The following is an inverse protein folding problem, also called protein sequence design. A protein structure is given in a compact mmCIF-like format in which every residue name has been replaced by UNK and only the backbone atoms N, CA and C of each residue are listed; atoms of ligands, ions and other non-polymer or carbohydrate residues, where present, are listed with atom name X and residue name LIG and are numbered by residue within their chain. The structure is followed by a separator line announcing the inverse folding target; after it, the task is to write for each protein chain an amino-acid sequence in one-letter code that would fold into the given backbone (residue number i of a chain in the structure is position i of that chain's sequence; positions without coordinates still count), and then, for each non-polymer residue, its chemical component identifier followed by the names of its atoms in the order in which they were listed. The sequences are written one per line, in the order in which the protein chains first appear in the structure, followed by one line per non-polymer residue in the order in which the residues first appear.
data_IF_610905673151
#
_entry.id   IF_610905673151
#
_cell.length_a   1.000
_cell.length_b   1.000
_cell.length_c   1.000
_cell.angle_alpha   90.00
_cell.angle_beta   90.00
_cell.angle_gamma   90.00
#
_symmetry.space_group_name_H-M   'P 1'
#
loop_
_entity.id
_entity.type
_entity.pdbx_description
1 polymer ?
#
# COMPACT_ATOMS: atom_id res chain seq x y z
N UNK A 1 -38.38 14.85 68.44
CA UNK A 1 -39.42 15.02 67.12
C UNK A 1 -38.01 14.82 66.00
N UNK A 2 -38.09 13.77 64.93
CA UNK A 2 -37.08 12.96 64.23
C UNK A 2 -37.85 13.53 62.92
N UNK A 3 -37.59 14.16 62.26
CA UNK A 3 -37.44 13.60 60.45
C UNK A 3 -35.95 14.37 59.71
N UNK A 4 -35.68 13.52 59.25
CA UNK A 4 -34.50 13.65 58.11
C UNK A 4 -34.60 14.28 56.83
N UNK A 5 -33.79 15.43 56.39
CA UNK A 5 -34.21 15.73 54.72
C UNK A 5 -32.61 16.22 54.07
N UNK A 6 -32.39 15.27 53.53
CA UNK A 6 -31.62 14.41 52.34
C UNK A 6 -30.52 15.57 51.70
N UNK A 7 -29.55 14.86 51.40
CA UNK A 7 -28.27 15.52 51.38
C UNK A 7 -28.37 15.60 49.06
N UNK A 8 -27.91 16.67 48.73
CA UNK A 8 -28.39 16.44 47.34
C UNK A 8 -27.07 16.50 46.88
N UNK A 9 -26.57 15.32 46.16
CA UNK A 9 -25.53 15.06 45.60
C UNK A 9 -25.86 15.72 43.94
N UNK A 10 -24.65 16.28 43.91
CA UNK A 10 -24.48 16.95 42.34
C UNK A 10 -23.45 15.63 41.89
N UNK A 11 -24.32 15.11 40.64
CA UNK A 11 -23.53 14.14 39.48
C UNK A 11 -22.93 14.81 38.71
N UNK A 12 -21.76 14.90 39.01
CA UNK A 12 -20.63 15.16 37.83
C UNK A 12 -20.98 14.61 36.23
N UNK A 13 -20.91 15.17 35.21
CA UNK A 13 -21.06 15.12 33.94
C UNK A 13 -19.97 14.33 33.19
N UNK A 14 -19.57 13.24 33.25
CA UNK A 14 -18.25 12.80 32.04
C UNK A 14 -18.55 13.70 31.01
N UNK A 15 -17.94 13.99 30.73
CA UNK A 15 -17.88 14.21 29.10
C UNK A 15 -16.97 13.16 28.33
N UNK A 16 -18.19 11.75 28.09
CA UNK A 16 -16.85 11.48 27.31
C UNK A 16 -16.77 11.47 25.80
N UNK A 17 -15.62 12.06 25.32
CA UNK A 17 -15.29 12.81 24.38
C UNK A 17 -14.89 11.34 22.89
N UNK A 18 -16.07 11.22 22.57
CA UNK A 18 -15.92 9.88 21.52
C UNK A 18 -14.56 10.32 20.21
N UNK A 19 -14.21 9.20 20.93
CA UNK A 19 -13.28 8.73 19.36
C UNK A 19 -13.73 8.10 18.53
N UNK A 20 -14.07 8.69 17.29
CA UNK A 20 -14.85 8.32 16.31
C UNK A 20 -13.97 7.64 15.58
N UNK A 21 -13.78 6.17 14.80
CA UNK A 21 -12.91 6.00 14.63
C UNK A 21 -13.01 6.61 12.76
N UNK A 22 -12.06 6.89 12.59
CA UNK A 22 -11.81 7.29 10.73
C UNK A 22 -12.03 6.28 9.78
N UNK A 23 -13.38 6.09 9.17
CA UNK A 23 -13.95 5.38 8.31
C UNK A 23 -12.69 5.46 7.34
N UNK A 24 -11.93 4.20 7.09
CA UNK A 24 -11.32 4.05 5.99
C UNK A 24 -11.62 3.88 4.40
N UNK A 25 -11.95 5.00 3.65
CA UNK A 25 -12.62 4.45 2.54
C UNK A 25 -12.06 3.79 1.91
N UNK A 26 -13.04 2.50 1.58
CA UNK A 26 -12.76 1.40 0.70
C UNK A 26 -12.59 1.92 -0.93
N UNK A 27 -11.01 2.30 -0.56
CA UNK A 27 -10.70 2.94 -2.18
C UNK A 27 -11.05 1.37 -3.03
N UNK A 28 -11.48 1.25 -3.68
CA UNK A 28 -12.14 -0.21 -4.54
C UNK A 28 -11.51 0.25 -6.11
N UNK A 29 -11.19 1.27 -6.61
CA UNK A 29 -10.99 2.15 -8.21
C UNK A 29 -9.35 1.75 -7.68
N UNK A 30 -9.11 2.24 -9.09
CA UNK A 30 -7.53 2.31 -9.83
C UNK A 30 -7.14 3.17 -8.97
N UNK A 31 -6.00 3.10 -8.38
CA UNK A 31 -5.16 4.22 -7.81
C UNK A 31 -3.57 4.12 -8.02
N UNK A 32 -3.11 5.23 -8.20
CA UNK A 32 -1.57 5.49 -8.51
C UNK A 32 -1.16 6.17 -7.28
N UNK A 33 0.33 6.37 -6.94
CA UNK A 33 1.42 6.85 -6.06
C UNK A 33 2.73 6.19 -6.23
N UNK A 34 3.26 7.63 -5.70
CA UNK A 34 4.57 7.59 -5.32
C UNK A 34 5.21 7.38 -4.43
N UNK A 35 6.38 6.72 -3.88
CA UNK A 35 7.54 7.14 -3.01
C UNK A 35 7.69 8.27 -2.75
N UNK A 36 7.63 9.10 -1.06
CA UNK A 36 8.68 10.33 -1.20
C UNK A 36 9.91 10.37 -1.85
N UNK A 37 10.60 9.25 -2.08
CA UNK A 37 11.77 9.57 -2.95
C UNK A 37 11.51 9.84 -5.00
N UNK A 38 10.45 9.73 -4.92
CA UNK A 38 9.69 9.89 -6.51
C UNK A 38 10.23 8.84 -7.10
N UNK A 39 11.22 8.10 -6.51
CA UNK A 39 11.87 6.43 -7.50
C UNK A 39 10.79 5.60 -8.00
N UNK A 40 9.81 5.57 -6.76
CA UNK A 40 9.37 4.19 -6.91
C UNK A 40 7.66 4.36 -7.46
N UNK A 41 7.04 4.20 -8.52
CA UNK A 41 5.62 4.74 -8.45
C UNK A 41 4.61 3.88 -8.69
N UNK A 42 3.57 3.17 -8.29
CA UNK A 42 3.24 2.34 -8.11
C UNK A 42 1.53 2.24 -8.79
N UNK A 43 0.61 1.00 -9.22
CA UNK A 43 -0.47 1.40 -9.39
C UNK A 43 -0.91 -0.32 -9.11
N UNK A 44 -2.35 0.16 -8.10
CA UNK A 44 -3.18 -0.33 -7.85
C UNK A 44 -4.46 -0.83 -7.63
N UNK A 45 -5.05 -1.84 -8.11
CA UNK A 45 -6.68 -2.27 -8.02
C UNK A 45 -7.50 -3.51 -7.24
N UNK A 46 -8.60 -4.12 -7.73
CA UNK A 46 -8.72 -4.82 -6.62
C UNK A 46 -8.04 -6.47 -7.17
N UNK A 47 -7.77 -6.14 -8.59
CA UNK A 47 -6.77 -7.03 -9.18
C UNK A 47 -5.71 -7.67 -9.49
N UNK A 48 -5.07 -6.60 -8.87
CA UNK A 48 -3.05 -6.06 -8.92
C UNK A 48 -2.40 -5.40 -8.09
N UNK A 49 -1.61 -5.36 -7.80
CA UNK A 49 -0.45 -4.25 -7.31
C UNK A 49 0.58 -4.23 -8.31
N UNK A 50 1.58 -3.00 -9.01
CA UNK A 50 2.56 -2.74 -9.78
C UNK A 50 3.44 -1.70 -9.19
N UNK A 51 4.57 -1.70 -9.15
CA UNK A 51 5.64 -0.59 -8.90
C UNK A 51 6.72 -0.87 -9.74
N UNK A 52 6.97 -0.08 -10.41
CA UNK A 52 8.12 0.35 -11.65
C UNK A 52 9.11 1.13 -10.85
N UNK A 53 10.18 1.15 -10.60
CA UNK A 53 11.60 1.74 -10.04
C UNK A 53 12.09 2.70 -11.35
N UNK A 54 12.10 3.88 -11.44
CA UNK A 54 13.22 4.60 -12.52
C UNK A 54 14.56 4.60 -12.36
N UNK A 55 14.89 4.81 -11.13
CA UNK A 55 16.64 4.37 -10.88
C UNK A 55 16.90 3.41 -10.01
N UNK A 56 17.19 2.01 -10.53
CA UNK A 56 17.67 0.43 -9.87
C UNK A 56 19.26 -0.16 -9.95
N UNK A 57 19.79 -0.74 -9.11
CA UNK A 57 20.88 -1.25 -9.43
C UNK A 57 20.98 -2.72 -9.47
N UNK A 58 19.87 -2.99 -9.40
CA UNK A 58 19.90 -4.92 -9.18
C UNK A 58 19.53 -5.28 -10.62
N UNK A 59 19.90 -6.44 -11.24
CA UNK A 59 19.70 -7.22 -12.34
C UNK A 59 18.17 -7.75 -12.64
N UNK A 60 17.36 -7.77 -13.55
CA UNK A 60 16.03 -8.48 -13.66
C UNK A 60 16.77 -9.83 -14.39
N UNK A 61 16.01 -11.36 -14.06
CA UNK A 61 16.48 -12.31 -14.88
C UNK A 61 16.06 -11.96 -15.94
N UNK A 62 16.97 -13.07 -16.59
CA UNK A 62 16.96 -13.11 -18.30
C UNK A 62 15.34 -12.84 -18.96
N UNK A 63 14.75 -12.08 -19.79
CA UNK A 63 13.55 -11.48 -20.40
C UNK A 63 12.71 -12.67 -21.14
N UNK A 64 11.97 -13.60 -20.57
CA UNK A 64 11.12 -14.29 -21.28
C UNK A 64 10.70 -14.75 -22.47
N UNK A 65 10.64 -15.38 -23.23
CA UNK A 65 10.27 -15.21 -25.15
C UNK A 65 8.67 -14.81 -25.02
N UNK A 66 8.19 -14.89 -23.68
CA UNK A 66 6.50 -14.48 -24.03
C UNK A 66 6.48 -13.36 -23.59
N UNK A 67 7.57 -12.33 -23.41
CA UNK A 67 7.79 -11.05 -23.00
C UNK A 67 7.77 -10.39 -24.12
N UNK A 68 7.21 -9.84 -24.97
CA UNK A 68 6.88 -9.04 -26.23
C UNK A 68 7.46 -7.25 -26.30
N UNK A 69 7.37 -7.08 -24.55
CA UNK A 69 7.76 -5.55 -24.25
C UNK A 69 8.93 -5.44 -23.58
N UNK A 70 8.88 -4.29 -23.25
CA UNK A 70 9.91 -4.15 -21.82
C UNK A 70 9.99 -4.67 -20.48
N UNK A 71 11.09 -5.21 -20.16
CA UNK A 71 10.84 -6.41 -19.15
C UNK A 71 12.31 -5.69 -18.04
N UNK A 72 11.79 -6.27 -16.91
CA UNK A 72 12.32 -6.03 -15.66
C UNK A 72 12.36 -4.65 -15.00
N UNK A 73 11.60 -3.78 -15.46
CA UNK A 73 11.40 -2.60 -14.51
C UNK A 73 10.93 -2.44 -13.78
N UNK A 74 10.21 -3.00 -13.11
CA UNK A 74 9.64 -3.59 -11.67
C UNK A 74 9.06 -4.60 -11.30
N UNK A 75 7.90 -4.61 -10.86
CA UNK A 75 7.53 -5.90 -10.11
C UNK A 75 5.95 -5.44 -9.62
N UNK A 76 5.16 -6.92 -10.33
CA UNK A 76 3.75 -7.01 -10.14
C UNK A 76 3.57 -8.01 -9.51
N UNK A 77 2.03 -8.13 -8.61
CA UNK A 77 1.93 -9.42 -7.99
C UNK A 77 -0.23 -9.32 -8.44
N UNK A 78 -0.36 -10.39 -8.25
CA UNK A 78 -1.92 -10.54 -9.17
C UNK A 78 -2.39 -11.37 -8.01
N UNK A 79 -4.02 -11.33 -8.05
CA UNK A 79 -4.61 -12.15 -6.91
C UNK A 79 -4.80 -13.91 -6.90
N UNK A 80 -4.01 -13.91 -7.88
CA UNK A 80 -2.96 -15.68 -7.98
C UNK A 80 -1.52 -15.33 -8.81
N UNK A 81 -0.58 -16.54 -7.91
CA UNK A 81 0.13 -16.80 -8.48
C UNK A 81 1.46 -15.42 -7.36
N UNK A 82 2.77 -15.82 -7.58
CA UNK A 82 3.93 -14.95 -7.53
C UNK A 82 3.88 -13.78 -7.77
N UNK A 83 4.68 -13.09 -6.91
CA UNK A 83 5.28 -11.69 -7.50
C UNK A 83 6.04 -12.08 -8.18
N UNK A 84 6.52 -10.99 -10.15
CA UNK A 84 6.85 -11.50 -11.38
C UNK A 84 7.58 -10.27 -11.52
N UNK A 85 8.52 -10.03 -12.62
CA UNK A 85 8.97 -8.90 -12.78
C UNK A 85 7.75 -8.56 -14.40
N UNK A 86 8.03 -7.28 -14.00
CA UNK A 86 7.26 -6.63 -15.17
C UNK A 86 7.49 -6.56 -16.42
N UNK A 87 6.94 -7.21 -17.32
CA UNK A 87 6.54 -7.08 -18.67
C UNK A 87 5.90 -5.82 -19.36
N UNK A 88 5.76 -4.63 -19.64
CA UNK A 88 5.20 -3.75 -20.04
C UNK A 88 5.79 -2.53 -21.31
N UNK A 89 4.88 -1.92 -22.07
CA UNK A 89 5.58 -1.19 -22.85
C UNK A 89 4.79 0.31 -22.57
N UNK A 90 4.80 0.11 -21.06
CA UNK A 90 4.12 1.39 -20.40
C UNK A 90 4.65 1.35 -19.11
N UNK A 91 4.76 2.84 -18.24
CA UNK A 91 5.44 3.12 -16.93
C UNK A 91 4.15 3.70 -15.88
N UNK A 92 4.13 3.31 -14.52
CA UNK A 92 3.29 3.50 -13.70
C UNK A 92 4.56 4.73 -12.31
N UNK A 93 5.40 5.04 -13.61
CA UNK A 93 6.20 6.50 -12.68
C UNK A 93 5.53 7.86 -13.10
N UNK A 94 4.76 8.61 -12.17
CA UNK A 94 4.13 9.39 -12.79
C UNK A 94 4.08 10.06 -11.33
N UNK A 95 5.07 11.45 -11.57
CA UNK A 95 5.67 12.35 -10.70
C UNK A 95 4.32 13.51 -10.00
N UNK A 96 3.16 13.21 -10.56
CA UNK A 96 2.05 14.19 -10.06
C UNK A 96 1.65 13.40 -9.62
N UNK A 97 2.12 11.64 -9.44
CA UNK A 97 0.53 10.56 -8.87
C UNK A 97 0.86 11.33 -6.85
N UNK A 98 -0.25 11.09 -5.98
CA UNK A 98 -0.29 11.26 -4.30
C UNK A 98 1.07 10.76 -4.08
N UNK A 99 1.81 11.41 -3.27
CA UNK A 99 2.53 10.72 -2.74
C UNK A 99 2.41 10.26 -1.08
N UNK A 100 2.85 8.12 -1.14
CA UNK A 100 2.78 7.45 -0.16
C UNK A 100 3.85 7.75 1.19
N UNK A 101 3.61 8.39 1.86
CA UNK A 101 4.45 8.83 2.91
C UNK A 101 4.82 7.06 3.74
N UNK A 102 6.35 7.33 4.56
CA UNK A 102 7.15 6.38 4.33
C UNK A 102 6.34 5.78 5.56
N UNK A 103 6.27 4.72 6.03
CA UNK A 103 5.54 4.08 7.13
C UNK A 103 3.87 3.81 6.85
N UNK A 104 3.56 4.45 5.81
CA UNK A 104 2.03 4.27 5.41
C UNK A 104 1.94 3.17 4.03
N UNK A 105 0.61 3.29 4.16
CA UNK A 105 0.25 1.90 3.33
C UNK A 105 -1.21 2.50 2.13
N UNK A 106 -1.05 1.90 1.57
CA UNK A 106 -2.60 2.01 0.73
C UNK A 106 -2.96 0.61 0.80
N UNK A 107 -4.04 0.11 0.40
CA UNK A 107 -5.25 -0.95 -0.23
C UNK A 107 -6.21 -0.53 -0.96
N UNK A 108 -6.61 -1.80 -2.07
CA UNK A 108 -7.27 -1.87 -2.95
C UNK A 108 -7.98 -3.61 -3.08
N UNK A 109 -9.22 -3.68 -2.52
CA UNK A 109 -9.77 -5.21 -1.79
C UNK A 109 -8.39 -5.37 -0.99
N UNK A 110 -8.04 -6.80 -2.15
CA UNK A 110 -7.09 -7.58 -0.65
C UNK A 110 -5.42 -7.16 -0.45
N UNK A 111 -5.29 -6.64 -1.36
CA UNK A 111 -4.04 -5.96 -1.78
C UNK A 111 -3.90 -4.72 -0.90
N UNK A 112 -2.36 -4.82 -0.26
CA UNK A 112 -1.73 -3.85 0.56
C UNK A 112 -0.77 -3.35 -0.12
N UNK A 113 -0.05 -1.92 -0.06
CA UNK A 113 1.19 -1.58 -0.58
C UNK A 113 1.46 -0.72 0.63
N UNK A 114 2.91 -0.63 1.07
CA UNK A 114 3.51 -0.08 2.03
C UNK A 114 4.82 0.66 1.74
N UNK A 115 4.76 1.62 2.12
CA UNK A 115 5.68 2.50 1.70
C UNK A 115 6.74 2.52 2.86
N UNK A 116 8.14 1.99 2.26
CA UNK A 116 9.25 1.57 3.71
C UNK A 116 10.79 2.60 3.15
N UNK A 117 11.56 3.38 3.82
CA UNK A 117 12.13 3.68 3.59
C UNK A 117 13.67 3.32 2.61
N UNK A 118 13.46 1.49 3.21
CA UNK A 118 13.96 0.20 2.90
C UNK A 118 13.47 -0.13 1.05
N UNK A 119 12.12 0.41 0.88
CA UNK A 119 11.64 0.18 -0.57
C UNK A 119 9.99 -0.19 -0.34
N UNK A 120 9.46 -0.26 -1.62
CA UNK A 120 7.77 -0.48 -1.05
C UNK A 120 7.31 -2.24 -1.38
N UNK A 121 6.35 -2.31 -0.09
CA UNK A 121 6.63 -3.76 -0.21
C UNK A 121 4.60 -3.84 -0.30
N UNK A 122 4.20 -4.59 -1.68
CA UNK A 122 2.87 -5.03 -1.56
C UNK A 122 2.80 -6.77 -1.87
N UNK A 123 1.51 -6.89 -1.15
CA UNK A 123 1.03 -7.93 -0.98
C UNK A 123 -0.46 -8.37 -1.13
N UNK A 124 -0.86 -9.50 -1.50
CA UNK A 124 -2.19 -10.02 -1.52
C UNK A 124 -2.44 -10.94 -0.57
N UNK A 125 -2.92 -10.61 0.15
CA UNK A 125 -3.65 -11.21 1.72
C UNK A 125 -4.57 -12.76 1.74
N UNK A 126 -4.47 -13.18 0.22
CA UNK A 126 -4.95 -14.97 0.44
C UNK A 126 -4.71 -15.39 -0.73
N UNK A 127 -3.66 -15.24 -1.59
CA UNK A 127 -2.56 -15.88 -1.95
C UNK A 127 -1.68 -15.56 -1.43
N UNK A 128 -1.48 -15.21 -0.46
CA UNK A 128 0.20 -14.89 0.30
C UNK A 128 1.22 -14.41 -0.35
N UNK A 129 1.26 -14.14 -1.40
CA UNK A 129 2.21 -13.46 -2.15
C UNK A 129 2.33 -12.07 -2.70
N UNK A 130 3.63 -11.39 -3.23
CA UNK A 130 4.07 -10.72 -3.19
C UNK A 130 5.04 -10.21 -3.46
N UNK A 131 5.35 -8.80 -3.46
CA UNK A 131 7.14 -8.63 -3.17
C UNK A 131 7.24 -7.30 -2.51
N UNK A 132 8.70 -7.07 -2.48
CA UNK A 132 9.50 -5.80 -1.94
C UNK A 132 10.34 -5.66 -3.08
N UNK A 133 10.30 -4.16 -3.35
CA UNK A 133 11.41 -3.58 -4.45
C UNK A 133 11.95 -2.32 -3.81
N UNK A 134 13.52 -2.06 -4.24
CA UNK A 134 14.03 -0.78 -4.19
C UNK A 134 14.62 -0.40 -4.79
N UNK A 135 15.52 0.97 -4.92
CA UNK A 135 16.51 0.79 -5.52
C UNK A 135 17.88 -0.38 -5.88
N UNK A 136 18.41 -0.64 -4.52
CA UNK A 136 18.89 -1.74 -5.08
C UNK A 136 18.60 -3.45 -4.79
N UNK A 137 17.75 -3.49 -4.19
CA UNK A 137 17.15 -4.88 -4.76
C UNK A 137 15.40 -5.49 -4.70
N UNK A 138 15.42 -6.08 -5.22
CA UNK A 138 14.20 -6.39 -5.12
C UNK A 138 13.57 -8.88 -4.59
N UNK A 139 12.30 -8.57 -4.00
CA UNK A 139 11.93 -10.04 -3.31
C UNK A 139 11.06 -10.06 -4.01
N UNK A 140 10.59 -11.34 -4.45
CA UNK A 140 9.00 -11.95 -4.47
C UNK A 140 8.98 -13.02 -3.30
N UNK A 141 7.55 -13.61 -3.07
CA UNK A 141 6.83 -14.00 -2.17
C UNK A 141 5.77 -14.82 -2.13
#
# INVERSE_FOLDING_TARGET
MRHLGIALACAAALCAAALLPAAATAAGGFQTFTTPSGNIGCAMDRQFARCDVWRHSWKAPPKPRTCRLDWGQGMYVFTRGRGRFVCAGDTTINPRAAVLGYGRSRRAGRFTCTSRRSGMTCSHSGSGHGFTVSRTSYRAF
#
